data_IF_475460176335
#
_entry.id   IF_475460176335
#
_cell.length_a   1.000
_cell.length_b   1.000
_cell.length_c   1.000
_cell.angle_alpha   90.00
_cell.angle_beta   90.00
_cell.angle_gamma   90.00
#
_symmetry.space_group_name_H-M   'P 1'
#
loop_
_entity.id
_entity.type
_entity.pdbx_description
1 polymer ?
#
# COMPACT_ATOMS: atom_id res chain seq x y z
N UNK A 1 6.56 12.90 0.36
CA UNK A 1 8.24 12.45 -0.65
C UNK A 1 7.83 13.70 -1.43
N UNK A 2 8.89 13.14 -2.44
CA UNK A 2 8.76 14.40 -3.56
C UNK A 2 7.31 13.83 -4.69
N UNK A 3 7.33 14.57 -5.23
CA UNK A 3 5.86 14.22 -6.69
C UNK A 3 6.35 13.11 -7.14
N UNK A 4 7.50 12.77 -7.71
CA UNK A 4 8.66 12.19 -8.97
C UNK A 4 8.86 11.07 -8.01
N UNK A 5 9.63 11.19 -6.50
CA UNK A 5 9.83 9.76 -6.06
C UNK A 5 8.46 8.85 -5.48
N UNK A 6 6.95 9.40 -5.50
CA UNK A 6 6.13 9.35 -5.20
C UNK A 6 5.94 8.03 -6.50
N UNK A 7 6.06 9.11 -7.35
CA UNK A 7 5.49 8.19 -8.67
C UNK A 7 5.91 7.00 -9.08
N UNK A 8 7.60 7.06 -8.80
CA UNK A 8 8.20 6.24 -8.72
C UNK A 8 8.01 4.83 -7.91
N UNK A 9 7.82 5.39 -6.47
CA UNK A 9 8.01 4.18 -5.76
C UNK A 9 6.28 3.57 -6.33
N UNK A 10 5.13 4.09 -6.60
CA UNK A 10 4.10 3.57 -6.85
C UNK A 10 4.07 2.49 -8.03
N UNK A 11 4.94 2.92 -9.10
CA UNK A 11 5.52 2.34 -10.58
C UNK A 11 5.90 1.06 -9.69
N UNK A 12 7.17 1.09 -8.62
CA UNK A 12 7.73 -0.01 -8.78
C UNK A 12 6.65 -1.30 -7.70
N UNK A 13 5.63 -0.40 -7.16
CA UNK A 13 5.25 -1.45 -6.28
C UNK A 13 3.94 -1.99 -6.88
N UNK A 14 3.35 -1.62 -8.43
CA UNK A 14 2.66 -2.07 -9.02
C UNK A 14 3.42 -3.29 -9.37
N UNK A 15 5.06 -3.16 -9.92
CA UNK A 15 5.64 -3.75 -10.68
C UNK A 15 5.39 -4.96 -10.13
N UNK A 16 5.92 -4.72 -8.52
CA UNK A 16 6.61 -5.85 -8.15
C UNK A 16 5.36 -6.66 -7.02
N UNK A 17 4.39 -5.91 -6.84
CA UNK A 17 3.21 -6.45 -6.34
C UNK A 17 1.84 -6.31 -7.65
N UNK A 18 1.87 -7.03 -8.39
CA UNK A 18 0.83 -7.17 -8.88
C UNK A 18 -0.91 -7.30 -8.78
N UNK A 19 -0.64 -7.99 -7.87
CA UNK A 19 -1.40 -9.19 -6.67
C UNK A 19 -1.96 -7.83 -5.94
N UNK A 20 -3.70 -7.96 -5.45
CA UNK A 20 -4.05 -7.44 -3.80
C UNK A 20 -3.07 -8.10 -3.05
N UNK A 21 -2.31 -7.35 -2.07
CA UNK A 21 -1.43 -7.64 -0.83
C UNK A 21 -2.74 -8.07 0.19
N UNK A 22 -3.75 -7.74 0.21
CA UNK A 22 -5.35 -7.58 0.95
C UNK A 22 -5.54 -9.18 1.11
N UNK A 23 -6.49 -8.93 -0.05
CA UNK A 23 -7.11 -10.24 -0.75
C UNK A 23 -6.42 -11.56 -1.11
N UNK A 24 -5.12 -11.09 -1.69
CA UNK A 24 -5.18 -12.68 -2.57
C UNK A 24 -5.14 -12.66 -3.97
N UNK A 25 -7.05 -12.09 -4.08
CA UNK A 25 -7.56 -12.66 -5.04
C UNK A 25 -7.43 -11.75 -6.68
N UNK A 26 -7.46 -10.84 -6.60
CA UNK A 26 -7.92 -9.49 -7.62
C UNK A 26 -6.38 -8.67 -7.56
N UNK A 27 -6.04 -8.51 -9.10
CA UNK A 27 -5.22 -7.31 -9.62
C UNK A 27 -5.58 -6.12 -8.70
N UNK A 28 -4.13 -5.73 -8.04
CA UNK A 28 -4.45 -4.49 -7.77
C UNK A 28 -4.04 -3.21 -8.78
N UNK A 29 -5.16 -2.66 -7.91
CA UNK A 29 -5.36 -1.20 -9.13
C UNK A 29 -4.71 0.21 -7.93
N UNK A 30 -4.68 0.21 -6.93
CA UNK A 30 -4.97 1.31 -6.44
C UNK A 30 -3.49 1.17 -4.90
N UNK A 31 -3.07 2.24 -4.66
CA UNK A 31 -1.81 2.13 -3.57
C UNK A 31 -2.94 2.64 -2.00
N UNK A 32 -2.57 2.00 -1.51
CA UNK A 32 -3.82 2.44 0.19
C UNK A 32 -2.56 3.11 1.01
N UNK A 33 -2.46 3.80 1.63
CA UNK A 33 -1.87 4.42 2.84
C UNK A 33 -2.17 3.18 3.93
N UNK A 34 -1.63 2.82 4.50
CA UNK A 34 -1.76 1.79 5.76
C UNK A 34 -1.89 2.79 6.64
N UNK A 35 -0.51 3.71 7.32
CA UNK A 35 -0.63 4.83 7.74
C UNK A 35 -1.59 6.21 7.74
N UNK A 36 -2.10 6.14 8.39
CA UNK A 36 -2.91 7.45 8.35
C UNK A 36 -2.88 8.25 9.52
N UNK A 37 -3.04 9.72 9.70
CA UNK A 37 -3.39 10.55 10.64
C UNK A 37 -4.58 10.45 10.88
N UNK A 38 -4.98 10.48 12.34
CA UNK A 38 -6.05 10.90 12.35
C UNK A 38 -6.79 11.66 11.59
N UNK A 39 -8.35 12.18 11.34
CA UNK A 39 -9.05 13.14 10.39
C UNK A 39 -8.61 13.32 9.26
N UNK A 40 -7.29 12.52 8.72
CA UNK A 40 -6.93 13.10 7.30
C UNK A 40 -5.50 13.57 7.44
N UNK A 41 -5.43 13.88 8.96
CA UNK A 41 -4.12 14.04 8.86
C UNK A 41 -2.60 13.34 8.29
N UNK A 42 -1.62 14.15 7.56
CA UNK A 42 -0.90 13.71 7.12
C UNK A 42 -0.41 11.81 6.45
N UNK A 43 -0.53 11.53 5.59
CA UNK A 43 -0.66 10.29 5.17
C UNK A 43 1.33 9.71 4.98
N UNK A 44 1.48 8.94 5.31
CA UNK A 44 2.81 8.49 5.17
C UNK A 44 3.33 7.52 3.67
N UNK A 45 3.78 8.54 3.21
CA UNK A 45 3.70 7.57 1.36
C UNK A 45 4.72 7.10 1.42
N UNK A 46 5.24 6.62 2.75
CA UNK A 46 6.24 5.13 2.77
C UNK A 46 5.45 3.91 3.24
N UNK A 47 3.92 4.38 3.83
CA UNK A 47 3.17 2.98 3.57
C UNK A 47 2.22 2.82 2.96
N UNK A 48 2.54 2.97 1.61
CA UNK A 48 1.62 1.88 0.81
C UNK A 48 1.45 0.74 0.65
N UNK A 49 0.67 0.11 0.27
CA UNK A 49 0.34 -1.03 0.00
C UNK A 49 -0.94 -1.25 -1.63
N UNK A 50 0.05 -2.05 -2.51
CA UNK A 50 -1.05 -2.56 -3.28
C UNK A 50 -2.73 -3.29 -3.40
N UNK A 51 -3.30 -2.64 -3.28
CA UNK A 51 -4.81 -3.31 -3.44
C UNK A 51 -5.66 -3.13 -4.49
N UNK A 52 -6.72 -4.12 -4.74
CA UNK A 52 -7.75 -4.15 -5.52
C UNK A 52 -8.94 -2.63 -4.90
N UNK A 53 -9.57 -2.54 -5.47
CA UNK A 53 -10.80 -1.14 -5.52
C UNK A 53 -11.63 -1.93 -4.31
N UNK A 54 -12.00 -3.09 -4.40
CA UNK A 54 -12.69 -3.82 -3.45
C UNK A 54 -12.41 -3.46 -1.74
N UNK A 55 -10.91 -4.36 -1.99
CA UNK A 55 -9.97 -4.21 -0.58
C UNK A 55 -10.36 -2.99 -0.24
N UNK A 56 -9.99 -1.39 -1.28
CA UNK A 56 -9.31 -0.23 -1.15
C UNK A 56 -11.15 0.41 -0.53
N UNK A 57 -11.97 0.01 -0.80
CA UNK A 57 -13.58 0.64 -0.53
C UNK A 57 -13.51 -0.52 0.58
N UNK A 58 -13.38 -1.34 1.29
CA UNK A 58 -13.77 -1.75 2.36
C UNK A 58 -13.39 -1.66 3.24
N UNK A 59 -11.61 -1.48 3.24
CA UNK A 59 -10.79 -0.82 4.48
C UNK A 59 -11.15 0.55 4.80
N UNK A 60 -11.83 1.54 4.28
CA UNK A 60 -12.18 3.10 4.16
C UNK A 60 -13.84 3.32 4.91
N UNK A 61 -14.86 2.09 4.27
CA UNK A 61 -15.99 2.08 4.74
C UNK A 61 -16.66 1.08 5.59
N UNK A 62 -16.07 0.38 6.22
CA UNK A 62 -16.73 -0.91 7.46
C UNK A 62 -15.91 -2.34 7.42
N UNK A 63 -14.49 -2.11 6.73
CA UNK A 63 -14.05 -3.52 6.89
C UNK A 63 -14.46 -5.37 6.54
N UNK A 64 -15.55 -4.78 6.47
CA UNK A 64 -16.24 -6.33 5.77
C UNK A 64 -15.61 -7.00 4.75
N UNK A 65 -15.57 -7.95 5.04
CA UNK A 65 -14.67 -8.58 4.21
C UNK A 65 -13.70 -8.35 3.60
N UNK A 66 -12.58 -7.51 4.58
CA UNK A 66 -10.87 -7.63 4.31
C UNK A 66 -10.52 -8.36 5.32
N UNK A 67 -9.93 -9.54 4.82
CA UNK A 67 -9.17 -10.53 5.38
C UNK A 67 -8.12 -10.31 5.78
N UNK A 68 -7.44 -9.27 5.73
CA UNK A 68 -6.09 -8.45 6.73
C UNK A 68 -6.48 -7.48 8.05
N UNK A 69 -6.43 -7.73 9.15
CA UNK A 69 -6.34 -6.48 10.28
C UNK A 69 -5.61 -5.64 9.76
N UNK A 70 -5.71 -4.49 10.72
CA UNK A 70 -5.02 -2.73 10.19
C UNK A 70 -3.74 -3.15 10.57
N UNK A 71 -3.54 -3.92 11.76
CA UNK A 71 -1.63 -4.13 11.62
C UNK A 71 -1.26 -5.01 10.69
N UNK A 72 -1.72 -5.75 10.27
CA UNK A 72 -1.04 -7.02 9.43
C UNK A 72 -1.20 -6.10 7.55
N UNK A 73 -2.22 -5.01 7.42
CA UNK A 73 -1.80 -4.35 6.49
C UNK A 73 -0.72 -2.63 6.50
N UNK A 74 -0.84 -2.34 7.64
CA UNK A 74 0.50 -1.68 8.47
C UNK A 74 2.32 -2.27 8.24
N UNK A 75 2.08 -3.59 8.32
CA UNK A 75 3.36 -4.43 8.53
C UNK A 75 3.17 -4.78 6.90
N UNK A 76 2.11 -4.91 6.13
CA UNK A 76 2.69 -5.45 4.57
C UNK A 76 3.39 -3.49 3.90
N UNK A 77 2.67 -2.22 4.60
CA UNK A 77 2.94 -1.42 3.55
C UNK A 77 4.44 -0.95 3.93
N UNK A 78 4.95 -1.21 5.70
CA UNK A 78 5.90 -1.53 5.94
C UNK A 78 7.19 -2.02 5.57
N UNK A 79 7.06 -3.33 5.26
CA UNK A 79 7.85 -4.61 4.16
C UNK A 79 7.65 -3.72 2.98
N UNK A 80 6.69 -2.96 1.87
CA UNK A 80 7.15 -2.54 0.55
C UNK A 80 8.33 -1.64 0.34
N UNK A 81 7.79 -0.95 1.74
CA UNK A 81 9.25 0.10 1.80
C UNK A 81 10.36 -0.10 1.89
N UNK A 82 10.68 -0.76 2.75
CA UNK A 82 11.94 -1.61 3.07
C UNK A 82 12.11 -2.21 1.97
N UNK A 83 11.82 -3.49 0.91
CA UNK A 83 12.03 -4.03 -0.04
C UNK A 83 12.09 -2.65 -1.16
N UNK A 84 11.57 -1.63 -1.32
CA UNK A 84 11.83 -0.47 -2.50
C UNK A 84 13.17 0.09 -1.86
N UNK A 85 13.64 0.46 -0.71
CA UNK A 85 14.88 1.17 -0.27
C UNK A 85 15.95 0.05 -0.71
N UNK A 86 15.80 -0.98 -0.44
CA UNK A 86 16.68 -1.90 -0.37
C UNK A 86 17.53 -2.46 -2.26
N UNK A 87 16.24 -2.67 -3.14
CA UNK A 87 16.09 -2.56 -4.79
C UNK A 87 16.99 -1.27 -5.32
N UNK A 88 16.45 0.29 -4.58
CA UNK A 88 16.83 1.49 -5.18
C UNK A 88 18.60 1.59 -4.44
N UNK A 89 18.78 1.09 -3.22
CA UNK A 89 20.64 0.75 -3.18
C UNK A 89 21.36 -0.01 -3.33
N UNK A 90 20.41 -0.71 -4.83
CA UNK A 90 21.42 -2.00 -5.44
C UNK A 90 21.33 -1.68 -6.66
N UNK A 91 20.66 -0.30 -7.39
CA UNK A 91 20.62 -0.26 -8.18
C UNK A 91 21.68 1.07 -8.94
#
# INVERSE_FOLDING_TARGET
MSKQALADYRAWLFDNHPVCQVCGMEMAQEAHHSKYGYFGAKKDDRSLVAVCRECHYQIHHGRRGVCKSRKEIEEIGEANWTEYQNAEAMA
#
